data_IF_877177403040
#
_entry.id   IF_877177403040
#
_cell.length_a   1.000
_cell.length_b   1.000
_cell.length_c   1.000
_cell.angle_alpha   90.00
_cell.angle_beta   90.00
_cell.angle_gamma   90.00
#
_symmetry.space_group_name_H-M   'P 1'
#
loop_
_entity.id
_entity.type
_entity.pdbx_description
1 polymer ?
#
# COMPACT_ATOMS: atom_id res chain seq x y z
N UNK A 1 3.20 7.77 -19.12
CA UNK A 1 2.64 6.93 -18.25
C UNK A 1 1.46 6.06 -19.21
N UNK A 2 1.96 5.03 -19.15
CA UNK A 2 0.40 4.43 -20.42
C UNK A 2 -0.70 4.12 -19.34
N UNK A 3 -0.86 3.82 -18.15
CA UNK A 3 -1.65 3.42 -17.14
C UNK A 3 -1.12 2.96 -16.41
N UNK A 4 -2.05 3.56 -14.87
CA UNK A 4 -1.85 2.95 -13.69
C UNK A 4 -2.69 1.95 -13.42
N UNK A 5 -1.53 1.28 -12.26
CA UNK A 5 -2.33 -0.28 -11.90
C UNK A 5 -2.91 -0.06 -11.00
N UNK A 6 -3.71 1.05 -9.91
CA UNK A 6 -4.44 0.98 -9.02
C UNK A 6 -6.15 0.88 -9.46
N UNK A 7 -7.33 0.35 -8.64
CA UNK A 7 -8.16 0.33 -8.79
C UNK A 7 -8.72 0.88 -9.37
N UNK A 8 -8.86 2.72 -9.06
CA UNK A 8 -9.59 3.78 -9.08
C UNK A 8 -8.79 4.90 -9.49
N UNK A 9 -8.33 5.83 -10.51
CA UNK A 9 -7.52 6.69 -10.78
C UNK A 9 -6.92 7.54 -9.43
N UNK A 10 -5.88 7.63 -9.54
CA UNK A 10 -5.33 8.80 -8.22
C UNK A 10 -5.23 9.96 -8.32
N UNK A 11 -5.38 10.46 -7.14
CA UNK A 11 -5.70 11.79 -6.96
C UNK A 11 -4.61 12.46 -7.50
N UNK A 12 -5.09 13.83 -7.24
CA UNK A 12 -4.50 15.01 -7.81
C UNK A 12 -4.10 15.16 -9.06
N UNK A 13 -2.30 15.62 -9.76
CA UNK A 13 -1.87 15.88 -10.78
C UNK A 13 -2.02 14.56 -11.73
N UNK A 14 -2.29 13.48 -10.80
CA UNK A 14 -2.26 12.02 -11.37
C UNK A 14 -3.63 11.25 -11.77
N UNK A 15 -5.04 12.39 -11.70
CA UNK A 15 -5.83 12.02 -12.05
C UNK A 15 -6.39 11.83 -13.39
N UNK A 16 -5.24 12.46 -14.14
CA UNK A 16 -5.58 12.73 -15.91
C UNK A 16 -5.07 11.32 -16.56
N UNK A 17 -4.15 10.16 -15.46
CA UNK A 17 -4.07 8.94 -16.15
C UNK A 17 -4.63 7.98 -16.08
N UNK A 18 -4.95 7.26 -17.03
CA UNK A 18 -6.49 5.92 -16.72
C UNK A 18 -5.97 5.00 -16.11
N UNK A 19 -6.76 4.20 -15.29
CA UNK A 19 -5.97 2.74 -15.28
C UNK A 19 -6.15 2.16 -16.03
N UNK A 20 -5.55 0.91 -15.79
CA UNK A 20 -5.46 -0.44 -16.48
C UNK A 20 -7.03 -1.14 -16.74
N UNK A 21 -7.34 -0.70 -15.60
CA UNK A 21 -8.84 -1.97 -16.10
C UNK A 21 -9.62 -0.51 -17.25
N UNK A 22 -9.67 0.60 -16.73
CA UNK A 22 -10.45 1.53 -17.54
C UNK A 22 -9.68 1.11 -19.02
N UNK A 23 -8.66 0.95 -19.24
CA UNK A 23 -8.23 0.21 -21.07
C UNK A 23 -8.92 -1.33 -21.21
N UNK A 24 -9.47 -1.71 -20.12
CA UNK A 24 -9.91 -2.96 -20.12
C UNK A 24 -8.72 -4.28 -19.73
N UNK A 25 -7.92 -3.70 -19.02
CA UNK A 25 -6.87 -4.84 -18.89
C UNK A 25 -6.78 -4.97 -17.11
N UNK A 26 -7.86 -6.21 -17.25
CA UNK A 26 -8.30 -6.37 -15.57
C UNK A 26 -6.88 -6.63 -14.31
N UNK A 27 -5.90 -5.68 -14.19
CA UNK A 27 -4.73 -5.96 -13.64
C UNK A 27 -4.81 -4.34 -12.11
N UNK A 28 -4.98 -5.50 -11.19
CA UNK A 28 -4.35 -3.86 -9.89
C UNK A 28 -3.36 -4.73 -9.68
N UNK A 29 -2.03 -3.83 -9.58
CA UNK A 29 -1.25 -3.70 -8.32
C UNK A 29 -0.61 -2.96 -7.53
N UNK A 30 -0.37 -3.01 -6.51
CA UNK A 30 -0.25 -2.17 -5.22
C UNK A 30 1.44 -2.05 -5.18
N UNK A 31 2.28 -0.99 -5.39
CA UNK A 31 3.56 -0.75 -5.11
C UNK A 31 3.30 0.15 -3.16
N UNK A 32 2.63 -0.61 -2.11
CA UNK A 32 2.78 -0.13 -1.18
C UNK A 32 4.04 -0.52 -0.34
N UNK A 33 3.99 0.91 0.93
CA UNK A 33 5.16 1.08 1.88
C UNK A 33 4.16 0.81 3.56
N UNK A 34 5.16 0.65 4.24
CA UNK A 34 4.25 0.47 5.33
C UNK A 34 5.91 0.64 6.32
N UNK A 35 5.40 0.59 7.57
CA UNK A 35 6.47 0.58 8.68
C UNK A 35 6.42 -1.06 9.67
N UNK A 36 7.92 -1.33 10.02
CA UNK A 36 7.63 -2.61 10.61
C UNK A 36 8.71 -2.51 12.08
N UNK A 37 8.01 -2.96 12.75
CA UNK A 37 8.66 -3.02 14.42
C UNK A 37 9.50 -4.69 14.48
N UNK A 38 10.58 -4.18 15.34
CA UNK A 38 11.01 -5.75 15.47
C UNK A 38 10.23 -7.07 15.93
N UNK A 39 10.49 -7.94 15.94
CA UNK A 39 10.22 -9.09 16.76
C UNK A 39 10.08 -8.93 18.08
N UNK A 40 9.38 -9.28 18.93
CA UNK A 40 9.55 -9.34 20.57
C UNK A 40 9.82 -8.14 21.14
N UNK A 41 9.28 -6.84 20.04
CA UNK A 41 8.43 -5.15 20.71
C UNK A 41 7.81 -5.37 21.96
N UNK A 42 7.95 -4.74 23.04
CA UNK A 42 7.00 -5.04 23.79
C UNK A 42 5.23 -4.22 23.33
N UNK A 43 4.02 -4.22 24.15
CA UNK A 43 2.64 -4.18 23.37
C UNK A 43 2.64 -2.63 23.59
N UNK A 44 3.19 -1.91 24.68
CA UNK A 44 3.50 -0.25 25.17
C UNK A 44 4.20 0.22 24.28
N UNK A 45 5.34 -0.12 23.64
CA UNK A 45 6.31 0.59 22.50
C UNK A 45 5.37 0.44 21.14
N UNK A 46 4.58 -0.79 20.97
CA UNK A 46 4.07 -1.27 19.65
C UNK A 46 2.84 -0.01 19.56
N UNK A 47 2.13 -0.31 20.45
CA UNK A 47 0.87 1.18 20.82
C UNK A 47 1.48 2.48 20.80
N UNK A 48 2.42 2.38 21.33
CA UNK A 48 2.52 3.93 21.29
C UNK A 48 3.29 4.40 19.63
N UNK A 49 4.06 3.45 19.06
CA UNK A 49 4.13 3.76 17.54
C UNK A 49 3.04 4.00 16.80
N UNK A 50 2.01 2.60 16.79
CA UNK A 50 1.18 2.68 16.22
C UNK A 50 -0.45 4.16 15.99
N UNK A 51 0.15 4.82 17.90
CA UNK A 51 -0.95 5.57 17.70
C UNK A 51 0.21 7.27 17.25
N UNK A 52 1.06 7.30 17.51
CA UNK A 52 1.93 8.17 16.80
C UNK A 52 1.87 7.76 15.28
N UNK A 53 1.75 7.17 14.37
CA UNK A 53 1.98 7.02 13.01
C UNK A 53 0.26 7.19 12.36
N UNK A 54 -1.00 6.91 13.09
CA UNK A 54 -2.19 7.15 13.04
C UNK A 54 -2.35 8.44 13.10
N UNK A 55 -1.75 9.04 14.27
CA UNK A 55 -1.69 10.89 14.54
C UNK A 55 -1.13 11.20 13.06
N UNK A 56 -0.12 10.95 12.58
CA UNK A 56 0.79 11.94 11.47
C UNK A 56 0.08 11.01 10.39
N UNK A 57 -0.54 10.17 10.34
CA UNK A 57 -1.72 9.76 8.89
C UNK A 57 -2.40 10.88 8.86
N UNK A 58 -3.30 11.39 9.91
CA UNK A 58 -4.38 12.17 9.97
C UNK A 58 -4.10 13.33 9.75
N UNK A 59 -2.49 14.35 9.39
CA UNK A 59 -2.12 15.48 9.20
C UNK A 59 -2.42 16.00 8.10
N UNK A 60 -2.08 17.29 8.00
CA UNK A 60 -2.61 18.09 7.14
C UNK A 60 -1.59 18.02 5.87
N UNK A 61 -0.55 18.17 6.79
CA UNK A 61 1.13 17.93 5.87
C UNK A 61 1.23 16.32 5.34
N UNK A 62 1.17 15.55 6.36
CA UNK A 62 0.83 13.98 5.62
C UNK A 62 0.34 14.17 4.83
N UNK A 63 -0.89 14.34 4.06
CA UNK A 63 -1.86 14.70 2.68
C UNK A 63 -1.09 15.23 2.09
N UNK A 64 -1.13 15.90 2.53
CA UNK A 64 -0.33 17.49 0.80
C UNK A 64 1.02 16.43 0.59
N UNK A 65 1.84 15.94 1.72
CA UNK A 65 3.20 14.93 0.70
C UNK A 65 2.56 13.76 0.08
N UNK A 66 1.70 12.82 0.70
CA UNK A 66 1.09 11.89 -0.32
C UNK A 66 1.12 12.52 -1.66
N UNK A 67 0.11 13.46 -1.38
CA UNK A 67 -0.45 13.85 -2.99
C UNK A 67 0.50 14.45 -3.72
N UNK A 68 1.38 15.04 -3.35
CA UNK A 68 2.49 15.69 -4.30
C UNK A 68 3.59 14.60 -4.57
N UNK A 69 3.68 13.36 -3.95
CA UNK A 69 4.22 12.31 -4.43
C UNK A 69 3.41 11.25 -4.89
N UNK A 70 2.31 11.80 -5.35
CA UNK A 70 1.12 10.47 -6.05
C UNK A 70 0.83 9.43 -5.55
N UNK A 71 0.91 9.52 -4.12
CA UNK A 71 0.42 8.55 -3.38
C UNK A 71 -1.29 8.02 -2.65
N UNK A 72 -1.79 7.25 -2.95
CA UNK A 72 -2.72 6.64 -2.76
C UNK A 72 -3.29 6.38 -1.07
N UNK A 73 -4.11 7.28 -0.38
CA UNK A 73 -3.93 6.70 1.56
C UNK A 73 -4.02 5.39 1.59
N UNK A 74 -3.11 4.57 2.31
CA UNK A 74 -3.74 3.22 2.54
C UNK A 74 -3.49 3.34 4.17
N UNK A 75 -4.98 3.40 5.03
CA UNK A 75 -4.82 3.62 6.25
C UNK A 75 -5.11 1.56 6.67
N UNK A 76 -4.02 1.04 7.22
CA UNK A 76 -4.10 -0.34 7.63
C UNK A 76 -3.12 0.13 8.54
N UNK A 77 -3.59 -1.03 9.60
CA UNK A 77 -2.23 -0.94 10.84
C UNK A 77 -2.92 -2.14 11.76
N UNK A 78 -2.44 -2.79 12.03
CA UNK A 78 -2.61 -4.26 13.52
C UNK A 78 -2.78 -5.65 12.81
N UNK A 79 -3.72 -5.89 12.92
CA UNK A 79 -4.87 -7.06 12.57
C UNK A 79 -4.87 -6.95 10.83
N UNK A 80 -5.42 -5.99 10.74
CA UNK A 80 -6.02 -5.60 9.23
C UNK A 80 -4.57 -5.35 8.28
N UNK A 81 -3.66 -4.94 9.08
CA UNK A 81 -2.45 -4.44 8.20
C UNK A 81 -1.27 -6.15 8.00
N UNK A 82 -1.17 -7.02 9.21
CA UNK A 82 -0.92 -8.29 8.91
C UNK A 82 -1.74 -9.15 7.80
N UNK A 83 -2.70 -9.05 8.07
CA UNK A 83 -3.39 -9.79 6.89
C UNK A 83 -3.57 -9.55 5.67
N UNK A 84 -3.07 -7.99 5.33
CA UNK A 84 -3.05 -7.23 4.10
C UNK A 84 -1.62 -7.92 3.87
N UNK A 85 -0.70 -8.02 4.61
CA UNK A 85 0.54 -8.17 4.15
C UNK A 85 1.26 -9.62 4.11
N UNK A 86 0.10 -10.71 4.26
CA UNK A 86 0.00 -12.08 4.73
C UNK A 86 -0.29 -12.74 3.37
N UNK A 87 -1.47 -12.01 2.60
CA UNK A 87 -2.24 -12.09 1.68
C UNK A 87 -1.44 -11.67 0.46
N UNK A 88 -0.68 -10.33 0.12
CA UNK A 88 0.29 -9.57 -0.69
C UNK A 88 1.40 -10.88 -0.94
N UNK A 89 2.41 -11.34 -0.04
CA UNK A 89 3.44 -11.96 0.42
C UNK A 89 3.06 -13.30 -0.54
N UNK A 90 1.44 -14.28 -0.11
CA UNK A 90 0.55 -15.55 -0.78
C UNK A 90 0.95 -15.30 -2.36
N UNK A 91 0.01 -13.81 -2.70
CA UNK A 91 -0.13 -13.74 -3.73
C UNK A 91 1.11 -13.60 -4.82
N UNK A 92 2.39 -12.99 -4.13
CA UNK A 92 3.77 -12.83 -5.05
C UNK A 92 4.55 -14.11 -5.24
N UNK A 93 4.08 -15.16 -4.05
CA UNK A 93 4.92 -16.60 -4.03
C UNK A 93 4.04 -17.12 -4.80
N UNK A 94 2.65 -17.33 -5.52
CA UNK A 94 1.94 -17.75 -6.15
C UNK A 94 2.38 -17.28 -7.71
N UNK A 95 2.50 -16.26 -8.21
CA UNK A 95 2.71 -15.57 -9.27
C UNK A 95 4.23 -15.90 -9.11
N UNK A 96 5.11 -15.84 -8.52
CA UNK A 96 6.75 -16.01 -8.90
C UNK A 96 6.81 -17.86 -9.28
N UNK A 97 5.99 -19.06 -8.45
CA UNK A 97 5.85 -20.29 -8.85
C UNK A 97 5.34 -20.37 -10.48
N UNK A 98 4.25 -19.21 -10.48
CA UNK A 98 3.94 -19.42 -12.11
C UNK A 98 4.57 -19.36 -13.24
N UNK A 99 5.58 -18.05 -12.80
CA UNK A 99 6.46 -17.58 -14.13
C UNK A 99 7.85 -18.39 -14.12
N UNK A 100 8.32 -19.27 -12.82
CA UNK A 100 9.55 -19.81 -12.58
C UNK A 100 10.55 -19.14 -12.24
N UNK A 101 10.44 -18.43 -11.12
CA UNK A 101 11.46 -17.25 -10.46
C UNK A 101 11.82 -18.39 -8.97
N UNK A 102 10.47 -19.19 -8.40
CA UNK A 102 10.84 -19.52 -7.31
C UNK A 102 10.18 -21.25 -7.80
N UNK A 103 10.62 -22.18 -7.16
CA UNK A 103 10.73 -23.63 -7.18
C UNK A 103 9.37 -23.70 -5.96
#
# INVERSE_FOLDING_TARGET
IIAVLSPDRLPGDFSKFYTAREQGVNVVGANWRGFYVPKGMSDDAYNFWAGAIKKMYDTPQWKKTMAKNGLAPLDLSGKAFEGFVANSVASIQTISKQIGIIK
#
